data_IF_220921677802
#
_entry.id   IF_220921677802
#
_cell.length_a   1.000
_cell.length_b   1.000
_cell.length_c   1.000
_cell.angle_alpha   90.00
_cell.angle_beta   90.00
_cell.angle_gamma   90.00
#
_symmetry.space_group_name_H-M   'P 1'
#
loop_
_entity.id
_entity.type
_entity.pdbx_description
1 polymer ?
#
# COMPACT_ATOMS: atom_id res chain seq x y z
N UNK A 1 -0.83 12.88 -9.76
CA UNK A 1 -1.00 13.08 -8.41
C UNK A 1 -1.20 11.76 -8.38
N UNK A 2 -0.30 10.59 -7.78
CA UNK A 2 0.01 9.34 -7.30
C UNK A 2 -0.69 8.70 -5.90
N UNK A 3 -1.24 7.95 -5.58
CA UNK A 3 -1.28 7.28 -4.65
C UNK A 3 -0.57 5.74 -4.56
N UNK A 4 0.01 5.44 -3.04
CA UNK A 4 1.21 4.00 -3.52
C UNK A 4 0.00 2.97 -2.95
N UNK A 5 0.00 2.32 -3.40
CA UNK A 5 -1.06 1.32 -2.78
C UNK A 5 -0.22 -0.06 -2.24
N UNK A 6 -0.49 -0.20 -0.54
CA UNK A 6 0.64 -0.71 0.10
C UNK A 6 -0.23 -2.07 0.12
N UNK A 7 0.34 -3.21 -0.45
CA UNK A 7 -0.36 -4.39 -0.36
C UNK A 7 0.50 -5.78 -0.07
N UNK A 8 0.20 -6.85 0.48
CA UNK A 8 0.54 -8.08 0.71
C UNK A 8 1.29 -8.53 -0.53
N UNK A 9 2.61 -8.61 -0.44
CA UNK A 9 3.47 -9.13 -1.86
C UNK A 9 2.77 -10.70 -2.26
N UNK A 10 2.34 -11.90 -1.28
CA UNK A 10 2.45 -13.31 -1.48
C UNK A 10 0.96 -13.07 -1.84
N UNK A 11 -0.24 -12.33 -1.34
CA UNK A 11 -1.54 -12.62 -1.91
C UNK A 11 -1.88 -11.74 -2.80
N UNK A 12 -1.01 -10.93 -3.58
CA UNK A 12 -1.51 -9.80 -4.68
C UNK A 12 -2.37 -10.72 -5.36
N UNK A 13 -2.08 -11.78 -5.95
CA UNK A 13 -3.06 -12.39 -7.21
C UNK A 13 -4.56 -12.59 -6.45
N UNK A 14 -4.63 -12.61 -4.88
CA UNK A 14 -5.96 -12.89 -4.43
C UNK A 14 -6.60 -11.95 -3.86
N UNK A 15 -6.28 -10.39 -4.24
CA UNK A 15 -6.35 -9.13 -3.84
C UNK A 15 -7.15 -8.69 -5.13
N UNK A 16 -7.15 -9.25 -6.22
CA UNK A 16 -7.34 -8.42 -7.68
C UNK A 16 -8.58 -7.53 -7.43
N UNK A 17 -9.45 -8.10 -7.04
CA UNK A 17 -10.74 -7.22 -6.45
C UNK A 17 -10.84 -5.96 -5.53
N UNK A 18 -9.89 -5.93 -4.62
CA UNK A 18 -9.37 -5.29 -4.07
C UNK A 18 -8.24 -4.03 -4.42
N UNK A 19 -7.64 -4.14 -5.52
CA UNK A 19 -6.93 -3.57 -5.69
C UNK A 19 -7.84 -2.52 -6.95
N UNK A 20 -8.77 -3.27 -8.11
CA UNK A 20 -9.28 -2.52 -8.92
C UNK A 20 -10.44 -1.47 -8.03
N UNK A 21 -11.14 -2.45 -7.22
CA UNK A 21 -11.87 -0.84 -6.23
C UNK A 21 -11.01 -0.29 -5.62
N UNK A 22 -9.99 0.34 -5.61
CA UNK A 22 -9.16 1.42 -5.00
C UNK A 22 -8.84 2.31 -6.00
N UNK A 23 -8.62 1.40 -7.09
CA UNK A 23 -7.66 2.23 -8.28
C UNK A 23 -9.36 2.81 -9.13
N UNK A 24 -10.47 2.33 -9.16
CA UNK A 24 -11.63 2.59 -9.90
C UNK A 24 -11.91 4.04 -8.77
N UNK A 25 -11.64 4.02 -7.82
CA UNK A 25 -12.77 4.90 -6.58
C UNK A 25 -11.19 6.29 -6.71
N UNK A 26 -9.62 6.19 -6.97
CA UNK A 26 -8.59 7.05 -7.25
C UNK A 26 -8.69 7.68 -8.14
N UNK A 27 -9.28 6.88 -9.29
CA UNK A 27 -9.76 7.72 -10.51
C UNK A 27 -10.67 8.66 -10.85
N UNK A 28 -11.55 8.09 -10.29
CA UNK A 28 -12.69 9.45 -9.95
C UNK A 28 -12.44 10.44 -9.15
N UNK A 29 -11.38 10.28 -8.36
CA UNK A 29 -10.47 11.87 -8.10
C UNK A 29 -9.32 12.01 -8.75
N UNK A 30 -9.07 11.70 -10.10
CA UNK A 30 -7.87 12.37 -10.79
C UNK A 30 -6.58 11.48 -10.04
N UNK A 31 -6.95 10.57 -9.35
CA UNK A 31 -5.42 10.16 -8.78
C UNK A 31 -4.97 9.05 -9.45
N UNK A 32 -3.96 8.44 -9.51
CA UNK A 32 -2.95 7.16 -10.35
C UNK A 32 -2.92 6.24 -9.10
N UNK A 33 -3.33 4.76 -9.16
CA UNK A 33 -3.54 4.09 -7.64
C UNK A 33 -1.72 3.49 -8.62
N UNK A 34 -0.48 3.62 -7.69
CA UNK A 34 0.34 2.73 -8.00
C UNK A 34 0.79 1.34 -7.13
N UNK A 35 0.53 0.46 -7.71
CA UNK A 35 1.00 -0.78 -7.18
C UNK A 35 2.61 -1.35 -7.14
N UNK A 36 3.48 -1.58 -6.42
CA UNK A 36 4.94 -1.35 -6.08
C UNK A 36 5.23 -3.20 -7.13
N UNK A 37 4.33 -3.81 -7.04
CA UNK A 37 4.54 -5.58 -6.89
C UNK A 37 4.58 -5.79 -8.46
N UNK A 38 3.53 -4.60 -9.05
CA UNK A 38 3.23 -5.22 -10.37
C UNK A 38 3.63 -4.16 -11.37
N UNK A 39 4.97 -3.44 -11.11
CA UNK A 39 5.33 -2.56 -11.66
C UNK A 39 6.70 -2.87 -12.11
N UNK A 40 7.37 -3.41 -10.91
CA UNK A 40 8.60 -4.11 -10.78
C UNK A 40 8.90 -5.59 -10.32
N UNK A 41 10.07 -6.04 -10.82
CA UNK A 41 10.69 -7.81 -10.76
C UNK A 41 12.13 -7.67 -10.33
N UNK A 42 12.58 -7.98 -9.04
CA UNK A 42 13.51 -8.23 -8.13
C UNK A 42 14.08 -9.91 -8.19
N UNK A 43 15.44 -9.80 -8.19
CA UNK A 43 15.68 -10.98 -7.74
C UNK A 43 15.56 -11.11 -6.30
N UNK A 44 16.16 -12.47 -5.69
CA UNK A 44 16.56 -12.93 -4.23
C UNK A 44 17.45 -11.66 -3.50
N UNK A 45 18.78 -11.68 -4.54
CA UNK A 45 19.63 -11.24 -4.21
C UNK A 45 19.48 -9.32 -4.28
N UNK A 46 18.35 -8.83 -4.94
CA UNK A 46 18.12 -7.67 -5.08
C UNK A 46 17.48 -7.13 -4.02
N UNK A 47 17.37 -7.57 -2.72
CA UNK A 47 16.30 -6.96 -1.42
C UNK A 47 16.88 -5.85 -1.26
N UNK A 48 18.07 -5.32 -0.93
CA UNK A 48 18.39 -4.19 -0.72
C UNK A 48 17.91 -2.90 -1.83
N UNK A 49 17.93 -3.20 -3.18
CA UNK A 49 17.87 -1.94 -4.18
C UNK A 49 16.33 -2.27 -4.16
N UNK A 50 15.36 -3.27 -3.69
CA UNK A 50 13.71 -3.39 -3.72
C UNK A 50 13.77 -2.22 -2.88
N UNK A 51 14.06 -2.52 -1.61
CA UNK A 51 13.42 -1.55 -0.56
C UNK A 51 13.65 -0.15 -0.95
N UNK A 52 14.71 -0.24 -1.53
CA UNK A 52 15.66 1.48 -1.36
C UNK A 52 14.22 2.06 -2.74
N UNK A 53 14.13 1.10 -3.49
CA UNK A 53 12.99 1.65 -4.56
C UNK A 53 11.97 1.90 -4.24
N UNK A 54 11.52 0.92 -3.28
CA UNK A 54 10.17 0.89 -2.32
C UNK A 54 10.03 2.65 -1.41
N UNK A 55 10.76 2.50 -1.46
CA UNK A 55 10.96 3.83 -0.21
C UNK A 55 11.01 4.90 -0.81
N UNK A 56 11.74 4.85 -2.31
CA UNK A 56 11.68 6.18 -3.20
C UNK A 56 10.19 6.36 -3.76
N UNK A 57 9.68 5.14 -4.30
CA UNK A 57 7.96 5.50 -4.37
C UNK A 57 7.26 6.25 -3.41
N UNK A 58 7.20 5.78 -2.06
CA UNK A 58 6.91 6.16 -1.58
C UNK A 58 6.48 7.82 -1.57
N UNK A 59 7.93 7.97 -1.33
CA UNK A 59 8.45 9.54 -0.90
C UNK A 59 7.72 10.39 -2.13
N UNK A 60 7.30 10.00 -3.66
CA UNK A 60 6.49 10.48 -4.80
C UNK A 60 5.24 10.66 -4.94
N UNK A 61 4.86 9.52 -3.61
CA UNK A 61 2.88 9.51 -3.58
C UNK A 61 2.76 10.90 -2.79
N UNK A 62 1.42 11.27 -2.98
CA UNK A 62 0.60 12.33 -2.03
C UNK A 62 -0.15 11.28 -0.94
N UNK A 63 -0.32 10.41 -1.35
CA UNK A 63 -0.69 9.86 0.13
C UNK A 63 -0.53 7.90 -0.08
N UNK A 64 -0.30 7.55 1.06
CA UNK A 64 -0.29 5.81 0.60
C UNK A 64 -1.82 5.26 1.39
N UNK A 65 -1.92 4.09 0.52
CA UNK A 65 -3.27 3.32 0.84
C UNK A 65 -2.54 2.04 1.13
N UNK A 66 -2.87 1.64 2.73
CA UNK A 66 -2.56 0.90 3.02
C UNK A 66 -3.84 -0.37 3.00
N UNK A 67 -3.82 -1.50 2.38
CA UNK A 67 -4.53 -2.77 2.02
C UNK A 67 -4.27 -3.76 2.96
N UNK A 68 -4.80 -4.11 3.85
CA UNK A 68 -4.03 -4.92 5.23
C UNK A 68 -5.32 -6.02 5.02
N UNK A 69 -6.44 -6.07 4.27
CA UNK A 69 -6.89 -7.57 4.19
C UNK A 69 -6.15 -8.90 4.32
N UNK A 70 -4.62 -8.51 3.75
CA UNK A 70 -3.86 -10.01 3.80
C UNK A 70 -2.82 -9.54 4.97
N UNK A 71 -2.47 -9.78 5.78
CA UNK A 71 -0.88 -9.58 5.92
C UNK A 71 0.46 -9.40 5.59
N UNK A 72 0.95 -8.51 6.17
CA UNK A 72 2.67 -8.18 5.08
C UNK A 72 3.35 -7.66 5.93
N UNK A 73 4.69 -7.60 6.07
CA UNK A 73 6.10 -6.94 7.13
C UNK A 73 6.09 -6.19 6.10
N UNK A 74 6.19 -5.91 4.76
CA UNK A 74 6.06 -4.73 3.46
C UNK A 74 5.58 -3.78 4.06
N UNK A 75 3.60 -4.09 4.34
CA UNK A 75 2.73 -2.97 4.78
C UNK A 75 3.52 -2.29 5.50
N UNK A 76 3.50 -2.45 6.84
CA UNK A 76 4.02 -2.00 8.05
C UNK A 76 5.00 -0.86 7.93
N UNK A 77 6.43 -1.78 6.83
CA UNK A 77 7.44 -1.10 6.69
C UNK A 77 7.04 0.37 5.98
N UNK A 78 6.27 0.30 4.95
CA UNK A 78 5.79 1.07 4.11
C UNK A 78 5.01 2.44 4.71
N UNK A 79 4.01 1.86 5.81
CA UNK A 79 3.23 2.61 6.30
C UNK A 79 3.76 3.37 7.14
N UNK A 80 4.77 3.02 8.23
CA UNK A 80 6.01 3.63 9.05
C UNK A 80 6.51 4.93 8.53
N UNK A 81 7.56 4.38 7.09
CA UNK A 81 8.16 5.20 6.46
C UNK A 81 7.12 6.34 5.79
N UNK A 82 5.73 6.32 5.77
CA UNK A 82 5.19 7.38 5.00
C UNK A 82 4.26 8.20 6.28
N UNK A 83 4.27 7.71 7.33
CA UNK A 83 4.15 8.70 8.57
C UNK A 83 5.46 9.51 8.92
N UNK A 84 6.25 8.81 8.94
CA UNK A 84 7.81 9.95 9.53
C UNK A 84 8.05 10.84 8.03
N UNK A 85 7.26 10.57 6.91
CA UNK A 85 7.29 11.52 6.17
C UNK A 85 6.65 12.50 5.65
N UNK A 86 5.65 12.40 6.70
CA UNK A 86 4.26 13.30 6.74
C UNK A 86 3.09 13.06 5.55
N UNK A 87 3.45 11.84 4.91
CA UNK A 87 2.64 11.38 4.37
C UNK A 87 1.17 10.69 4.68
N UNK A 88 0.10 11.23 3.98
CA UNK A 88 -1.29 10.44 4.65
C UNK A 88 -1.27 9.09 4.70
N UNK A 89 -2.04 8.41 5.21
CA UNK A 89 -1.98 6.67 5.25
C UNK A 89 -3.78 6.87 5.59
N UNK A 90 -4.17 6.21 4.63
CA UNK A 90 -5.42 5.47 4.42
C UNK A 90 -5.66 3.88 4.63
N UNK A 91 -6.35 3.54 5.76
CA UNK A 91 -6.07 2.26 6.31
C UNK A 91 -7.31 1.70 4.91
N UNK A 92 -7.53 0.40 4.69
CA UNK A 92 -8.21 -0.09 3.65
C UNK A 92 -8.25 -1.44 3.92
N UNK A 93 -9.51 -2.62 4.12
CA UNK A 93 -9.41 -3.85 4.57
C UNK A 93 -10.94 -4.36 3.83
N UNK A 94 -10.97 -5.61 3.12
CA UNK A 94 -12.28 -6.07 3.37
C UNK A 94 -13.61 -6.83 4.42
N UNK A 95 -14.10 -5.86 4.37
CA UNK A 95 -15.40 -6.53 5.69
C UNK A 95 -14.92 -7.97 6.14
N UNK A 96 -14.26 -9.34 5.42
CA UNK A 96 -14.47 -10.24 5.97
C UNK A 96 -12.52 -10.52 6.67
N UNK A 97 -12.07 -10.13 6.73
CA UNK A 97 -10.42 -9.94 6.56
C UNK A 97 -10.41 -8.92 8.60
N UNK A 98 -9.20 -9.93 8.60
CA UNK A 98 -8.95 -9.30 10.12
C UNK A 98 -8.51 -8.01 10.28
N UNK A 99 -8.88 -7.02 11.41
CA UNK A 99 -8.51 -6.22 12.05
C UNK A 99 -7.36 -5.86 12.17
N UNK A 100 -6.43 -4.98 11.55
CA UNK A 100 -5.16 -4.67 11.76
C UNK A 100 -4.91 -3.56 12.92
N UNK A 101 -4.58 -3.83 14.01
CA UNK A 101 -4.84 -3.00 15.31
C UNK A 101 -3.44 -1.57 14.91
N UNK A 102 -2.31 -2.56 14.39
CA UNK A 102 -0.85 -1.97 14.36
C UNK A 102 -0.89 -0.44 13.49
N UNK A 103 -1.47 -1.03 12.10
CA UNK A 103 -1.45 -0.59 10.89
C UNK A 103 -3.07 1.08 11.48
N UNK A 104 -3.77 0.20 11.62
CA UNK A 104 -5.21 1.27 12.19
C UNK A 104 -4.72 2.50 13.52
N UNK A 105 -4.02 2.09 14.04
CA UNK A 105 -3.54 2.87 14.75
C UNK A 105 -2.93 3.96 14.64
N UNK A 106 -1.65 3.86 13.29
CA UNK A 106 -1.60 4.65 12.72
C UNK A 106 -1.67 5.74 11.45
N UNK A 107 -2.98 5.51 11.32
CA UNK A 107 -3.79 5.49 9.89
C UNK A 107 -4.39 7.10 10.18
N UNK A 108 -4.57 7.66 9.37
CA UNK A 108 -5.04 9.19 9.44
C UNK A 108 -6.56 8.51 8.85
N UNK A 109 -7.09 8.07 8.00
CA UNK A 109 -8.30 7.53 7.27
C UNK A 109 -8.37 6.12 7.51
N UNK A 110 -9.85 5.72 7.97
CA UNK A 110 -10.32 3.95 7.41
C UNK A 110 -11.45 4.23 6.59
N UNK A 111 -11.22 2.49 5.80
CA UNK A 111 -12.10 2.66 5.24
C UNK A 111 -12.46 1.19 5.20
N UNK A 112 -13.50 0.42 4.97
CA UNK A 112 -14.12 -1.07 5.03
C UNK A 112 -14.84 -1.37 3.97
#
# INVERSE_FOLDING_TARGET
>A
MQAYISISFSKRKELEKEVQAIKNALQKCGVSGFVFVDEYQFSAKQEKKMMQKAMEDVEKSAILIAEVSEKGIGIGIEVGYAKAKNIPVIYVRNSKSEHSTTVSGIADFRVI
#
